data_IF_210737447934
#
_entry.id   IF_210737447934
#
_cell.length_a   1.000
_cell.length_b   1.000
_cell.length_c   1.000
_cell.angle_alpha   90.00
_cell.angle_beta   90.00
_cell.angle_gamma   90.00
#
_symmetry.space_group_name_H-M   'P 1'
#
loop_
_entity.id
_entity.type
_entity.pdbx_description
1 polymer ?
#
# COMPACT_ATOMS: atom_id res chain seq x y z
N UNK A 1 -13.81 12.34 0.21
CA UNK A 1 -12.91 10.87 1.29
C UNK A 1 -12.28 10.56 -0.29
N UNK A 2 -11.20 11.16 -1.18
CA UNK A 2 -10.88 10.25 -2.41
C UNK A 2 -10.18 9.14 -1.61
N UNK A 3 -10.62 7.50 -2.09
CA UNK A 3 -10.02 6.36 -1.86
C UNK A 3 -9.02 6.08 -3.24
N UNK A 4 -7.68 6.13 -2.37
CA UNK A 4 -6.80 5.86 -3.53
C UNK A 4 -7.25 4.63 -4.17
N UNK A 5 -7.23 4.87 -5.67
CA UNK A 5 -7.25 4.27 -6.86
C UNK A 5 -7.15 2.85 -7.01
N UNK A 6 -5.63 2.48 -6.21
CA UNK A 6 -5.32 0.94 -5.96
C UNK A 6 -6.54 0.65 -5.03
N UNK A 7 -7.25 1.14 -3.92
CA UNK A 7 -8.23 0.49 -3.14
C UNK A 7 -9.08 0.05 -3.44
N UNK A 8 -9.47 0.90 -4.53
CA UNK A 8 -11.23 1.09 -5.22
C UNK A 8 -10.97 -0.27 -6.53
N UNK A 9 -9.69 -0.33 -7.00
CA UNK A 9 -9.24 -1.43 -7.88
C UNK A 9 -9.16 -2.76 -7.20
N UNK A 10 -9.32 -2.79 -6.17
CA UNK A 10 -9.05 -4.17 -5.00
C UNK A 10 -10.53 -4.39 -4.56
N UNK A 11 -10.92 -3.16 -4.68
CA UNK A 11 -12.94 -3.92 -3.95
C UNK A 11 -13.75 -4.26 -4.98
N UNK A 12 -13.39 -3.74 -6.49
CA UNK A 12 -13.48 -4.18 -7.66
C UNK A 12 -13.15 -5.34 -7.48
N UNK A 13 -12.02 -5.90 -7.85
CA UNK A 13 -11.64 -7.37 -7.72
C UNK A 13 -12.19 -8.55 -6.71
N UNK A 14 -12.16 -7.95 -5.63
CA UNK A 14 -12.89 -8.47 -4.45
C UNK A 14 -14.54 -8.75 -5.15
N UNK A 15 -15.36 -7.75 -4.81
CA UNK A 15 -16.61 -8.37 -5.55
C UNK A 15 -16.70 -9.06 -6.83
N UNK A 16 -16.07 -8.71 -7.85
CA UNK A 16 -16.04 -10.01 -9.25
C UNK A 16 -15.85 -11.49 -8.54
N UNK A 17 -14.52 -11.21 -7.53
CA UNK A 17 -14.58 -12.64 -6.98
C UNK A 17 -15.19 -13.34 -6.68
N UNK A 18 -16.38 -12.58 -5.98
CA UNK A 18 -17.58 -13.36 -4.62
C UNK A 18 -18.81 -13.60 -5.89
N UNK A 19 -18.74 -13.12 -6.70
CA UNK A 19 -19.53 -13.19 -7.99
C UNK A 19 -19.41 -14.29 -8.79
N UNK A 20 -18.15 -15.22 -8.63
CA UNK A 20 -17.55 -16.35 -9.21
C UNK A 20 -16.64 -15.97 -10.43
N UNK A 21 -16.82 -14.49 -11.27
CA UNK A 21 -16.05 -14.21 -12.32
C UNK A 21 -14.65 -14.40 -12.03
N UNK A 22 -14.27 -14.54 -13.96
CA UNK A 22 -12.86 -15.16 -13.91
C UNK A 22 -12.02 -13.84 -13.42
N UNK A 23 -10.74 -14.01 -13.69
CA UNK A 23 -9.52 -12.90 -13.20
C UNK A 23 -9.75 -11.74 -14.15
N UNK A 24 -9.71 -12.75 -15.33
CA UNK A 24 -9.72 -12.08 -16.77
C UNK A 24 -10.88 -10.90 -17.13
N UNK A 25 -11.99 -11.20 -16.62
CA UNK A 25 -13.33 -10.96 -16.26
C UNK A 25 -13.27 -9.49 -15.92
N UNK A 26 -12.79 -9.65 -14.60
CA UNK A 26 -12.53 -8.18 -13.21
C UNK A 26 -11.53 -7.52 -14.14
N UNK A 27 -10.09 -7.45 -14.80
CA UNK A 27 -9.86 -7.41 -15.92
C UNK A 27 -10.59 -5.98 -16.93
N UNK A 28 -11.76 -6.64 -17.36
CA UNK A 28 -12.31 -5.76 -18.19
C UNK A 28 -13.21 -4.96 -17.86
N UNK A 29 -13.97 -5.56 -16.60
CA UNK A 29 -14.28 -4.37 -15.72
C UNK A 29 -13.85 -3.34 -15.49
N UNK A 30 -12.81 -3.37 -15.02
CA UNK A 30 -11.88 -2.03 -14.87
C UNK A 30 -11.03 -1.43 -15.89
N UNK A 31 -11.28 -1.84 -17.46
CA UNK A 31 -10.53 -1.11 -18.39
C UNK A 31 -10.98 0.15 -18.38
N UNK A 32 -12.92 -0.01 -18.74
CA UNK A 32 -13.33 1.75 -18.78
C UNK A 32 -13.30 2.38 -17.73
N UNK A 33 -13.05 2.05 -16.93
CA UNK A 33 -12.89 3.11 -15.42
C UNK A 33 -11.87 3.46 -15.15
N UNK A 34 -10.41 3.08 -15.50
CA UNK A 34 -9.22 3.40 -15.24
C UNK A 34 -8.41 3.26 -16.83
N UNK A 35 -8.19 2.60 -17.47
CA UNK A 35 -7.76 2.79 -18.69
C UNK A 35 -6.92 1.62 -18.75
N UNK A 36 -6.23 1.15 -19.76
CA UNK A 36 -5.81 -0.12 -20.40
C UNK A 36 -4.50 -0.10 -19.16
N UNK A 37 -3.68 1.00 -18.83
CA UNK A 37 -2.97 0.88 -17.70
C UNK A 37 -2.57 0.57 -16.96
N UNK A 38 -3.91 0.33 -16.17
CA UNK A 38 -3.96 0.79 -14.70
C UNK A 38 -3.83 -0.92 -13.78
N UNK A 39 -4.69 -2.19 -14.54
CA UNK A 39 -4.30 -2.99 -13.99
C UNK A 39 -4.18 -4.13 -15.16
N UNK A 40 -2.93 -4.27 -14.79
CA UNK A 40 -2.30 -5.71 -15.57
C UNK A 40 -2.99 -6.88 -14.65
N UNK A 41 -3.19 -7.86 -15.92
CA UNK A 41 -3.74 -9.17 -15.76
C UNK A 41 -3.02 -9.98 -14.74
N UNK A 42 -1.91 -9.64 -14.70
CA UNK A 42 -1.38 -10.08 -13.55
C UNK A 42 -1.09 -10.23 -12.36
N UNK A 43 -1.55 -8.87 -12.09
CA UNK A 43 -2.27 -8.01 -10.77
C UNK A 43 -3.27 -8.72 -10.46
N UNK A 44 -4.40 -8.77 -11.34
CA UNK A 44 -5.89 -9.58 -11.08
C UNK A 44 -5.53 -10.86 -10.12
N UNK A 45 -4.62 -11.62 -11.35
CA UNK A 45 -4.05 -13.26 -10.73
C UNK A 45 -3.87 -13.31 -9.77
N UNK A 46 -3.06 -12.01 -8.78
CA UNK A 46 -2.34 -12.31 -7.76
C UNK A 46 -2.81 -12.26 -6.69
N UNK A 47 -4.11 -11.17 -6.65
CA UNK A 47 -4.86 -10.63 -6.05
C UNK A 47 -6.37 -11.92 -5.86
N UNK A 48 -6.71 -12.57 -6.63
CA UNK A 48 -7.38 -13.79 -6.95
C UNK A 48 -7.07 -15.02 -6.06
N UNK A 49 -5.87 -14.83 -6.18
CA UNK A 49 -4.75 -16.04 -5.30
C UNK A 49 -4.67 -16.14 -3.71
N UNK A 50 -4.76 -14.68 -3.57
CA UNK A 50 -5.16 -14.42 -2.25
C UNK A 50 -6.58 -14.30 -1.42
N UNK A 51 -7.26 -13.90 -2.26
CA UNK A 51 -8.94 -14.38 -1.79
C UNK A 51 -9.01 -15.57 -1.85
N UNK A 52 -8.41 -16.69 -2.59
CA UNK A 52 -8.60 -18.21 -2.68
C UNK A 52 -8.46 -18.50 -1.25
N UNK A 53 -7.18 -17.87 -0.75
CA UNK A 53 -6.64 -18.21 0.79
C UNK A 53 -7.23 -17.43 2.11
N UNK A 54 -8.27 -17.09 1.66
CA UNK A 54 -9.25 -15.75 2.63
C UNK A 54 -8.58 -15.11 2.95
N UNK A 55 -7.64 -14.47 2.48
CA UNK A 55 -7.03 -13.65 2.50
C UNK A 55 -7.97 -12.48 1.88
N UNK A 56 -8.43 -11.66 2.40
CA UNK A 56 -9.08 -10.56 1.93
C UNK A 56 -9.07 -9.03 2.68
N UNK A 57 -7.58 -9.35 2.93
CA UNK A 57 -6.94 -7.60 3.46
C UNK A 57 -6.55 -6.54 2.04
N UNK A 58 -7.53 -5.60 2.08
CA UNK A 58 -7.38 -5.23 0.41
C UNK A 58 -5.96 -3.73 0.79
N UNK A 59 -5.32 -3.59 1.86
CA UNK A 59 -4.07 -3.02 2.29
C UNK A 59 -2.60 -3.47 1.79
N UNK A 60 -1.97 -3.26 1.08
CA UNK A 60 -0.54 -3.53 1.07
C UNK A 60 0.06 -4.06 2.43
N UNK A 61 0.62 -5.66 2.23
CA UNK A 61 1.45 -5.66 3.55
C UNK A 61 2.54 -4.53 3.98
N UNK A 62 3.18 -4.34 5.21
CA UNK A 62 4.08 -3.72 5.33
C UNK A 62 5.22 -4.10 4.75
N UNK A 63 6.12 -4.08 3.68
CA UNK A 63 7.38 -4.83 3.07
C UNK A 63 8.42 -4.30 3.83
N UNK A 64 8.88 -5.51 4.42
CA UNK A 64 9.95 -5.40 5.30
C UNK A 64 10.99 -4.64 4.39
N UNK A 65 11.65 -3.54 5.48
CA UNK A 65 12.38 -2.36 4.88
C UNK A 65 11.82 -1.29 4.74
N UNK A 66 10.32 -0.55 4.81
CA UNK A 66 10.16 0.37 5.21
C UNK A 66 9.30 0.83 6.60
N UNK A 67 10.39 1.02 7.28
CA UNK A 67 10.00 1.90 8.00
C UNK A 67 9.09 3.01 8.05
N UNK A 68 7.70 2.61 8.15
CA UNK A 68 6.72 3.67 8.24
C UNK A 68 6.80 4.15 10.19
N UNK A 69 7.94 4.68 10.12
CA UNK A 69 7.98 5.81 11.81
C UNK A 69 8.42 7.16 11.26
N UNK A 70 7.24 7.51 10.50
CA UNK A 70 8.00 9.31 10.12
C UNK A 70 6.95 9.87 10.74
N UNK A 71 6.92 9.30 12.34
CA UNK A 71 6.46 10.75 13.87
C UNK A 71 6.82 9.99 14.88
N UNK A 72 7.77 9.47 15.19
CA UNK A 72 8.44 9.07 16.11
C UNK A 72 10.15 8.91 16.25
N UNK A 73 10.63 9.44 15.24
CA UNK A 73 12.16 8.88 14.86
C UNK A 73 12.29 10.70 15.03
N UNK A 74 12.01 11.42 16.38
CA UNK A 74 12.52 12.85 16.72
C UNK A 74 14.37 12.46 16.78
N UNK A 75 14.88 12.51 15.96
CA UNK A 75 16.46 13.01 15.89
C UNK A 75 17.21 12.56 17.64
N UNK A 76 17.83 11.69 17.02
CA UNK A 76 19.26 11.49 17.68
C UNK A 76 20.31 11.67 16.67
N UNK A 77 19.84 13.20 17.27
CA UNK A 77 21.16 14.36 17.09
C UNK A 77 22.14 13.65 17.98
N UNK A 78 23.40 13.56 17.55
CA UNK A 78 24.50 13.54 18.77
C UNK A 78 24.62 15.04 19.37
N UNK A 79 24.18 15.11 20.64
CA UNK A 79 24.17 16.50 21.52
C UNK A 79 26.05 16.61 21.10
N UNK A 80 25.85 17.52 20.26
CA UNK A 80 27.59 18.32 20.28
C UNK A 80 27.87 18.98 22.04
N UNK A 81 28.05 18.52 22.53
CA UNK A 81 28.13 19.28 24.33
C UNK A 81 29.57 20.55 23.70
N UNK A 82 28.94 21.62 23.58
CA UNK A 82 29.29 23.11 23.76
C UNK A 82 29.23 23.03 24.81
N UNK A 83 30.29 23.45 26.08
CA UNK A 83 30.37 23.89 27.05
C UNK A 83 31.00 24.92 26.54
N UNK A 84 31.25 26.27 27.19
CA UNK A 84 31.84 27.63 27.39
C UNK A 84 32.51 27.75 27.99
N UNK A 85 33.72 28.20 27.38
CA UNK A 85 35.13 28.98 27.99
C UNK A 85 34.63 30.08 28.62
N UNK A 86 34.91 30.88 29.84
CA UNK A 86 35.41 31.53 30.54
C UNK A 86 34.31 31.92 31.56
N UNK A 87 34.18 32.24 32.48
CA UNK A 87 35.34 32.68 34.00
C UNK A 87 34.84 32.74 34.97
N UNK A 88 35.43 32.05 36.13
CA UNK A 88 36.21 32.17 37.45
C UNK A 88 37.06 31.64 37.80
N UNK A 89 38.10 32.26 37.80
CA UNK A 89 38.37 33.51 38.73
C UNK A 89 39.87 33.75 39.08
#
# INVERSE_FOLDING_TARGET
MYTSNKEHIRHILLSEFHQGNAPSSAAKALKPTYGNDVVNKNTCRKWFSRFKKDDFSLKDEPRAGCSTNSILNNCRLPLMKMQPALLEN
#
